data_IF_788604039479
#
_entry.id   IF_788604039479
#
_cell.length_a   1.000
_cell.length_b   1.000
_cell.length_c   1.000
_cell.angle_alpha   90.00
_cell.angle_beta   90.00
_cell.angle_gamma   90.00
#
_symmetry.space_group_name_H-M   'P 1'
#
loop_
_entity.id
_entity.type
_entity.pdbx_description
1 polymer ?
#
# COMPACT_ATOMS: atom_id res chain seq x y z
N UNK A 1 -1.56 -7.80 40.43
CA UNK A 1 -2.25 -6.45 38.89
C UNK A 1 -2.61 -6.76 37.35
N UNK A 2 -3.71 -7.25 37.37
CA UNK A 2 -4.06 -7.40 35.82
C UNK A 2 -3.70 -6.22 35.08
N UNK A 3 -2.71 -7.15 34.09
CA UNK A 3 -1.99 -5.91 33.06
C UNK A 3 -3.67 -5.56 32.31
N UNK A 4 -3.74 -4.16 31.91
CA UNK A 4 -4.91 -3.76 31.69
C UNK A 4 -4.67 -4.15 29.81
N UNK A 5 -5.51 -4.74 28.90
CA UNK A 5 -5.17 -5.12 28.08
C UNK A 5 -5.90 -4.14 27.39
N UNK A 6 -4.81 -3.91 26.40
CA UNK A 6 -4.63 -2.18 26.01
C UNK A 6 -5.02 -2.83 24.28
N UNK A 7 -5.22 -3.93 23.89
CA UNK A 7 -5.44 -4.45 22.39
C UNK A 7 -7.10 -3.74 22.41
N UNK A 8 -7.42 -3.06 21.42
CA UNK A 8 -8.38 -3.07 20.81
C UNK A 8 -9.48 -4.32 20.71
N UNK A 9 -10.82 -4.01 20.88
CA UNK A 9 -11.43 -4.88 21.23
C UNK A 9 -11.91 -5.58 19.62
N UNK A 10 -12.06 -7.01 19.41
CA UNK A 10 -12.16 -6.88 18.18
C UNK A 10 -13.82 -6.57 17.81
N UNK A 11 -13.42 -5.90 16.29
CA UNK A 11 -14.93 -4.89 16.52
C UNK A 11 -16.36 -5.69 15.85
N UNK A 12 -17.11 -5.88 16.91
CA UNK A 12 -18.17 -6.72 16.75
C UNK A 12 -18.90 -6.76 15.37
N UNK A 13 -18.67 -5.90 14.31
CA UNK A 13 -19.00 -6.14 12.84
C UNK A 13 -18.61 -4.80 12.51
N UNK A 14 -17.60 -4.86 11.42
CA UNK A 14 -17.06 -4.16 10.12
C UNK A 14 -15.16 -4.03 10.14
N UNK A 15 -15.16 -2.71 9.80
CA UNK A 15 -13.57 -2.53 9.49
C UNK A 15 -12.86 -2.53 10.85
N UNK A 16 -11.50 -2.55 10.86
CA UNK A 16 -10.32 -2.96 12.39
C UNK A 16 -10.63 -1.61 13.16
N UNK A 17 -11.01 -0.03 12.56
CA UNK A 17 -11.04 0.93 13.10
C UNK A 17 -11.48 1.99 12.49
N UNK A 18 -12.25 2.86 13.11
CA UNK A 18 -12.83 4.22 12.55
C UNK A 18 -11.72 5.11 11.76
N UNK A 19 -12.21 5.64 10.37
CA UNK A 19 -11.38 6.12 9.42
C UNK A 19 -11.30 7.64 10.54
N UNK A 20 -9.87 7.96 10.97
CA UNK A 20 -10.05 9.36 11.34
C UNK A 20 -8.98 9.99 9.87
N UNK A 21 -8.44 9.61 9.24
CA UNK A 21 -7.79 10.37 8.38
C UNK A 21 -8.77 11.11 6.95
N UNK A 22 -8.22 12.68 6.90
CA UNK A 22 -8.94 12.92 5.61
C UNK A 22 -8.86 12.47 4.10
N UNK A 23 -9.78 12.57 3.41
CA UNK A 23 -10.34 11.72 1.80
C UNK A 23 -8.56 11.85 1.78
N UNK A 24 -7.84 12.96 1.15
CA UNK A 24 -6.43 13.20 0.40
C UNK A 24 -5.59 11.96 0.71
N UNK A 25 -5.26 11.74 1.91
CA UNK A 25 -4.92 11.34 3.18
C UNK A 25 -5.17 9.67 3.13
N UNK A 26 -7.13 9.49 2.43
CA UNK A 26 -7.16 8.27 2.09
C UNK A 26 -6.34 7.60 0.88
N UNK A 27 -6.78 8.80 0.11
CA UNK A 27 -5.88 8.46 -1.22
C UNK A 27 -4.95 7.97 -1.69
N UNK A 28 -3.87 8.93 -0.76
CA UNK A 28 -2.67 8.81 -0.75
C UNK A 28 -1.97 6.92 -0.19
N UNK A 29 -2.51 6.70 0.72
CA UNK A 29 -2.23 5.70 1.64
C UNK A 29 -2.82 3.80 0.90
N UNK A 30 -4.09 4.10 0.06
CA UNK A 30 -4.71 3.72 -0.70
C UNK A 30 -3.76 2.77 -1.94
N UNK A 31 -3.46 4.30 -2.65
CA UNK A 31 -2.30 4.47 -3.58
C UNK A 31 -0.91 3.74 -3.05
N UNK A 32 -0.44 3.87 -1.81
CA UNK A 32 0.91 3.07 -1.22
C UNK A 32 0.42 1.77 -1.08
N UNK A 33 -0.71 1.04 -0.77
CA UNK A 33 -0.85 -0.02 -0.29
C UNK A 33 -0.78 -0.87 -1.42
N UNK A 34 -1.99 -0.39 -2.27
CA UNK A 34 -1.86 -0.92 -3.55
C UNK A 34 -0.20 -1.19 -4.22
N UNK A 35 -0.34 -0.10 -4.20
CA UNK A 35 1.78 -0.44 -4.86
C UNK A 35 2.93 -1.27 -4.92
N UNK A 36 2.50 -1.93 -2.96
CA UNK A 36 3.00 -3.26 -2.24
C UNK A 36 1.97 -4.34 -2.27
N UNK A 37 0.80 -3.97 -3.80
CA UNK A 37 0.29 -5.54 -3.78
C UNK A 37 -0.72 -6.09 -2.38
N UNK A 38 -1.27 -5.18 -1.86
CA UNK A 38 -1.62 -5.66 -1.01
C UNK A 38 -3.23 -5.60 -1.31
N UNK A 39 -4.01 -6.60 -0.73
CA UNK A 39 -5.33 -6.88 -1.50
C UNK A 39 -6.36 -5.51 -1.09
N UNK A 40 -7.15 -4.97 -1.81
CA UNK A 40 -8.12 -3.87 -1.63
C UNK A 40 -8.99 -4.41 -0.10
N UNK A 41 -9.73 -5.55 0.05
CA UNK A 41 -10.32 -5.69 1.65
C UNK A 41 -9.33 -5.46 2.32
N UNK A 42 -7.94 -5.86 2.34
CA UNK A 42 -7.65 -5.77 3.64
C UNK A 42 -7.34 -4.47 3.70
N UNK A 43 -6.82 -3.39 2.68
CA UNK A 43 -6.64 -2.03 2.76
C UNK A 43 -7.77 -1.29 3.57
N UNK A 44 -9.08 -1.56 3.12
CA UNK A 44 -10.36 -1.12 3.98
C UNK A 44 -10.13 -1.49 5.17
N UNK A 45 -10.22 -2.71 5.35
CA UNK A 45 -10.37 -3.53 7.25
C UNK A 45 -9.55 -2.65 7.76
N UNK A 46 -7.83 -2.66 7.17
CA UNK A 46 -6.81 -2.08 7.77
C UNK A 46 -7.02 -0.37 8.13
N UNK A 47 -7.77 0.69 7.13
CA UNK A 47 -7.64 1.98 7.07
C UNK A 47 -9.36 2.49 8.08
N UNK A 48 -10.67 1.64 7.81
CA UNK A 48 -11.37 1.52 8.19
C UNK A 48 -12.15 2.40 7.39
N UNK A 49 -12.12 2.27 5.70
CA UNK A 49 -12.46 3.06 4.81
C UNK A 49 -13.54 1.91 3.77
N UNK A 50 -14.74 2.46 3.64
CA UNK A 50 -15.53 1.75 2.89
C UNK A 50 -14.56 0.99 1.49
N UNK A 51 -14.81 -0.55 1.25
CA UNK A 51 -14.35 -1.14 0.25
C UNK A 51 -14.83 -0.48 -0.85
N UNK A 52 -16.25 -0.22 -0.84
CA UNK A 52 -16.14 0.31 -2.44
C UNK A 52 -16.03 1.55 -2.58
N UNK A 53 -15.12 2.72 -1.64
CA UNK A 53 -14.56 3.75 -2.14
C UNK A 53 -13.58 3.80 -2.55
N UNK A 54 -12.59 2.05 -1.90
CA UNK A 54 -11.22 1.98 -2.47
C UNK A 54 -11.33 1.31 -3.65
N UNK A 55 -12.57 0.54 -4.04
CA UNK A 55 -12.46 0.04 -5.26
C UNK A 55 -12.93 0.79 -6.30
N UNK A 56 -13.82 2.24 -6.20
CA UNK A 56 -13.55 3.17 -7.04
C UNK A 56 -12.37 4.14 -7.26
N UNK A 57 -11.40 4.52 -6.55
CA UNK A 57 -10.16 4.94 -6.71
C UNK A 57 -9.35 3.60 -7.29
N UNK A 58 -9.49 2.40 -7.30
CA UNK A 58 -8.21 1.48 -8.18
C UNK A 58 -8.91 1.42 -9.28
N UNK A 59 -10.14 1.85 -9.41
CA UNK A 59 -10.72 1.05 -11.08
C UNK A 59 -10.65 2.78 -11.97
N UNK A 60 -10.05 3.78 -11.24
CA UNK A 60 -10.38 4.84 -11.97
C UNK A 60 -11.61 5.69 -11.93
N UNK A 61 -12.89 5.47 -11.52
CA UNK A 61 -14.01 5.91 -11.33
C UNK A 61 -14.25 7.35 -10.31
N UNK A 62 -13.09 7.41 -9.64
CA UNK A 62 -12.78 8.71 -8.74
C UNK A 62 -11.29 8.63 -9.00
N UNK A 63 -11.50 10.16 -8.80
CA UNK A 63 -9.57 10.78 -8.81
C UNK A 63 -8.44 10.05 -9.62
N UNK A 64 -8.99 9.43 -11.12
CA UNK A 64 -7.88 8.82 -11.65
C UNK A 64 -6.80 9.36 -11.64
N UNK A 65 -6.52 10.60 -12.12
CA UNK A 65 -5.68 11.25 -12.37
C UNK A 65 -4.37 11.51 -11.17
N UNK A 66 -5.06 12.23 -10.25
CA UNK A 66 -4.30 12.03 -8.70
C UNK A 66 -4.20 10.81 -8.59
N UNK A 67 -4.64 9.72 -8.55
CA UNK A 67 -4.57 8.44 -8.26
C UNK A 67 -2.71 7.77 -8.84
N UNK A 68 -3.19 8.15 -10.06
CA UNK A 68 -2.22 7.60 -10.85
C UNK A 68 -0.39 8.17 -10.74
N UNK A 69 -0.91 9.65 -10.52
CA UNK A 69 0.63 10.32 -10.11
C UNK A 69 0.65 9.93 -8.51
N UNK A 70 -0.25 9.25 -7.98
CA UNK A 70 0.63 9.20 -6.57
C UNK A 70 1.31 7.71 -6.83
N UNK A 71 0.42 6.88 -7.44
CA UNK A 71 0.56 5.18 -7.67
C UNK A 71 2.46 4.96 -8.69
N UNK A 72 2.42 6.37 -9.14
CA UNK A 72 3.98 6.11 -9.94
C UNK A 72 4.98 6.62 -9.03
N UNK A 73 5.05 7.93 -8.40
CA UNK A 73 5.27 8.37 -7.27
C UNK A 73 5.89 7.47 -6.09
N UNK A 74 4.90 6.50 -5.77
CA UNK A 74 5.31 5.60 -4.95
C UNK A 74 5.97 3.99 -4.95
N UNK A 75 5.35 3.73 -6.86
CA UNK A 75 6.40 2.49 -7.07
C UNK A 75 8.20 3.28 -7.11
N UNK A 76 8.06 4.57 -7.84
CA UNK A 76 9.48 5.13 -7.73
C UNK A 76 10.21 4.99 -6.33
N UNK A 77 9.07 5.30 -5.37
CA UNK A 77 9.86 4.93 -4.28
C UNK A 77 10.13 3.21 -3.51
N UNK A 78 9.35 2.81 -3.78
CA UNK A 78 9.35 1.42 -3.57
C UNK A 78 10.72 0.70 -4.29
N UNK A 79 10.69 0.72 -5.23
CA UNK A 79 11.92 0.93 -6.43
C UNK A 79 13.32 1.43 -6.09
N UNK A 80 13.61 2.53 -5.24
CA UNK A 80 14.49 3.21 -4.49
C UNK A 80 14.84 2.47 -3.48
N UNK A 81 14.02 2.11 -2.27
CA UNK A 81 13.91 1.00 -1.11
C UNK A 81 14.81 -0.23 -1.32
N UNK A 82 14.33 -0.68 -2.70
CA UNK A 82 14.64 -2.36 -2.64
C UNK A 82 16.25 -2.16 -3.42
N UNK A 83 16.38 -1.18 -3.81
CA UNK A 83 17.79 -1.20 -4.05
C UNK A 83 18.83 -0.49 -3.01
N UNK A 84 18.50 0.19 -2.24
CA UNK A 84 19.38 0.82 -1.12
C UNK A 84 19.26 -0.94 0.12
N UNK A 85 18.34 -1.61 -0.18
CA UNK A 85 18.26 -2.92 0.24
C UNK A 85 19.59 -3.83 0.00
N UNK A 86 19.22 -4.12 -1.57
CA UNK A 86 20.23 -4.72 -2.75
C UNK A 86 21.50 -4.06 -1.89
N UNK A 87 21.74 -3.02 -1.89
CA UNK A 87 23.09 -2.13 -1.69
C UNK A 87 23.72 -2.96 -0.57
N UNK A 88 23.25 -3.06 0.22
CA UNK A 88 23.60 -3.90 1.74
C UNK A 88 23.82 -5.55 2.01
N UNK A 89 23.91 -5.77 0.69
CA UNK A 89 23.78 -7.30 0.44
C UNK A 89 24.83 -7.51 -0.50
N UNK A 90 25.94 -8.38 -0.78
CA UNK A 90 26.68 -8.78 -1.68
C UNK A 90 26.37 -9.96 -2.26
N UNK A 91 27.49 -10.26 -3.04
CA UNK A 91 27.51 -11.37 -4.20
C UNK A 91 25.79 -11.15 -4.86
N UNK A 92 25.84 -12.40 -4.91
CA UNK A 92 24.83 -13.19 -5.82
C UNK A 92 23.27 -12.95 -5.30
N UNK A 93 23.24 -12.40 -4.18
CA UNK A 93 21.80 -12.15 -3.25
C UNK A 93 21.44 -10.37 -3.85
N UNK A 94 22.70 -9.85 -3.78
CA UNK A 94 21.59 -8.19 -4.26
C UNK A 94 22.06 -8.35 -6.14
N UNK A 95 22.16 -9.06 -7.03
CA UNK A 95 22.34 -9.00 -7.84
C UNK A 95 21.01 -9.45 -8.46
N UNK A 96 20.25 -10.67 -8.09
CA UNK A 96 18.82 -10.83 -8.04
C UNK A 96 18.02 -10.06 -7.20
N UNK A 97 18.52 -9.40 -6.08
CA UNK A 97 17.25 -8.33 -5.43
C UNK A 97 16.70 -7.13 -6.43
N UNK A 98 18.02 -7.08 -7.24
CA UNK A 98 18.02 -5.89 -8.13
C UNK A 98 17.45 -5.88 -9.81
N UNK A 99 17.73 -7.07 -10.03
CA UNK A 99 16.81 -7.81 -10.84
C UNK A 99 15.07 -7.67 -10.99
N UNK A 100 14.80 -8.10 -9.45
CA UNK A 100 13.80 -8.31 -8.98
C UNK A 100 13.00 -6.92 -9.08
N UNK A 101 13.72 -6.02 -8.38
CA UNK A 101 13.34 -4.61 -8.77
C UNK A 101 12.85 -4.15 -9.85
N UNK A 102 13.62 -4.54 -10.72
CA UNK A 102 14.11 -3.91 -11.98
C UNK A 102 12.28 -3.90 -12.84
N UNK A 103 12.20 -5.86 -12.57
CA UNK A 103 10.99 -6.47 -13.08
C UNK A 103 9.91 -6.04 -12.80
N UNK A 104 9.89 -5.79 -11.22
CA UNK A 104 8.77 -5.31 -10.58
C UNK A 104 7.92 -3.73 -11.28
N UNK A 105 9.10 -2.80 -11.60
CA UNK A 105 9.06 -1.14 -11.96
C UNK A 105 8.19 -1.90 -13.63
N UNK A 106 8.99 -2.67 -14.07
CA UNK A 106 8.46 -2.85 -15.55
C UNK A 106 7.18 -3.45 -15.34
N UNK A 107 6.57 -4.03 -14.84
CA UNK A 107 5.75 -5.38 -14.54
C UNK A 107 4.24 -4.24 -14.08
N UNK A 108 4.70 -2.84 -13.11
CA UNK A 108 3.55 -2.03 -12.91
C UNK A 108 3.20 -1.08 -13.97
N UNK A 109 4.02 -0.77 -15.48
CA UNK A 109 3.25 -0.17 -16.26
C UNK A 109 2.59 -0.77 -17.13
N UNK A 110 2.42 -2.17 -17.10
CA UNK A 110 1.49 -2.55 -18.25
C UNK A 110 0.28 -3.07 -17.31
N UNK A 111 -0.84 -2.37 -16.38
CA UNK A 111 -1.58 -2.65 -16.28
C UNK A 111 -2.57 -0.85 -16.45
#
# INVERSE_FOLDING_TARGET
>A
MPNPDTRSPNPPLGYACDCTLSRRQQIELVAEFHVHRIRPSRIAYRLGIDIAEVEAWLSGEQDEQQFQHLMTSHRRRKYQMQLHRADRLRGQKAYEMRLAAKKDLQQGNTV
#
